data_IF_685018339713
#
_entry.id   IF_685018339713
#
_cell.length_a   1.000
_cell.length_b   1.000
_cell.length_c   1.000
_cell.angle_alpha   90.00
_cell.angle_beta   90.00
_cell.angle_gamma   90.00
#
_symmetry.space_group_name_H-M   'P 1'
#
loop_
_entity.id
_entity.type
_entity.pdbx_description
1 polymer ?
#
# COMPACT_ATOMS: atom_id res chain seq x y z
N UNK A 1 -6.55 -9.57 -2.22
CA UNK A 1 -7.66 -9.90 -1.08
C UNK A 1 -8.16 -11.04 -0.26
N UNK A 2 -8.59 -11.44 -1.09
CA UNK A 2 -9.33 -12.85 -0.95
C UNK A 2 -7.95 -13.81 -0.62
N UNK A 3 -6.83 -13.73 -0.92
CA UNK A 3 -6.03 -14.75 -0.83
C UNK A 3 -5.25 -14.05 0.37
N UNK A 4 -4.59 -12.73 0.89
CA UNK A 4 -4.63 -12.50 2.08
C UNK A 4 -5.57 -13.08 2.99
N UNK A 5 -6.53 -12.72 2.86
CA UNK A 5 -7.66 -13.21 4.06
C UNK A 5 -7.61 -14.95 4.39
N UNK A 6 -7.39 -15.76 3.47
CA UNK A 6 -7.19 -17.09 3.33
C UNK A 6 -6.69 -17.94 3.64
N UNK A 7 -5.11 -17.12 3.62
CA UNK A 7 -3.91 -17.31 3.84
C UNK A 7 -2.71 -16.59 4.80
N UNK A 8 -3.33 -15.93 5.98
CA UNK A 8 -2.42 -15.36 6.64
C UNK A 8 -1.31 -15.37 7.52
N UNK A 9 -0.85 -16.89 7.21
CA UNK A 9 -0.10 -17.29 8.20
C UNK A 9 1.21 -17.66 7.28
N UNK A 10 0.82 -17.17 5.76
CA UNK A 10 1.43 -17.89 4.38
C UNK A 10 2.46 -16.58 4.19
N UNK A 11 1.25 -15.72 4.00
CA UNK A 11 1.35 -13.99 3.54
C UNK A 11 2.33 -13.62 4.82
N UNK A 12 2.29 -13.76 6.01
CA UNK A 12 3.17 -13.25 7.05
C UNK A 12 4.19 -13.70 6.99
N UNK A 13 4.59 -15.05 7.16
CA UNK A 13 5.88 -15.80 6.72
C UNK A 13 6.64 -14.92 5.74
N UNK A 14 6.15 -15.23 4.55
CA UNK A 14 6.52 -14.89 3.21
C UNK A 14 7.34 -13.14 3.32
N UNK A 15 6.59 -12.22 3.96
CA UNK A 15 6.99 -10.97 4.25
C UNK A 15 7.86 -10.93 5.17
N UNK A 16 7.98 -11.84 6.24
CA UNK A 16 8.99 -11.60 7.46
C UNK A 16 10.18 -12.00 6.76
N UNK A 17 10.04 -13.42 6.19
CA UNK A 17 11.71 -14.03 6.05
C UNK A 17 12.20 -13.19 4.58
N UNK A 18 11.36 -12.65 3.74
CA UNK A 18 11.67 -11.48 3.16
C UNK A 18 12.41 -10.55 4.06
N UNK A 19 11.82 -9.44 4.64
CA UNK A 19 12.41 -8.73 4.95
C UNK A 19 13.44 -8.82 6.32
N UNK A 20 13.60 -9.98 6.98
CA UNK A 20 14.68 -10.38 7.64
C UNK A 20 16.07 -10.66 6.82
N UNK A 21 16.19 -10.81 5.80
CA UNK A 21 16.86 -11.35 4.35
C UNK A 21 17.20 -10.09 4.21
N UNK A 22 16.96 -9.04 3.78
CA UNK A 22 16.74 -7.44 3.63
C UNK A 22 18.05 -7.13 5.05
N UNK A 23 17.24 -7.30 6.06
CA UNK A 23 18.07 -6.35 7.17
C UNK A 23 19.34 -7.10 7.71
N UNK A 24 19.50 -8.56 7.39
CA UNK A 24 20.40 -9.08 7.47
C UNK A 24 21.36 -8.60 6.43
N UNK A 25 20.91 -8.26 4.81
CA UNK A 25 22.04 -8.06 3.81
C UNK A 25 22.60 -6.55 4.29
N UNK A 26 21.62 -5.82 4.73
CA UNK A 26 22.01 -4.32 5.39
C UNK A 26 22.91 -4.35 6.60
N UNK A 27 22.91 -4.97 7.19
CA UNK A 27 24.02 -5.45 7.98
C UNK A 27 25.49 -5.93 7.70
N UNK A 28 25.44 -7.09 7.06
CA UNK A 28 26.68 -7.61 6.60
C UNK A 28 27.50 -6.35 5.61
N UNK A 29 26.80 -5.73 4.90
CA UNK A 29 26.79 -5.05 4.18
C UNK A 29 27.68 -3.47 4.00
N UNK A 30 27.13 -3.01 5.58
CA UNK A 30 27.50 -1.85 5.97
C UNK A 30 26.72 -0.51 5.44
N UNK A 31 25.24 -1.19 5.43
CA UNK A 31 24.12 -0.03 5.08
C UNK A 31 24.04 1.43 5.47
N UNK A 32 24.46 2.45 5.78
CA UNK A 32 23.82 3.49 6.24
C UNK A 32 22.26 4.21 6.56
N UNK A 33 21.81 3.87 5.40
CA UNK A 33 20.44 4.43 5.17
C UNK A 33 19.40 2.87 4.24
N UNK A 34 18.49 3.12 4.92
CA UNK A 34 17.40 2.07 4.78
C UNK A 34 15.72 2.93 4.27
N UNK A 35 14.82 3.03 3.21
CA UNK A 35 14.28 3.06 2.65
C UNK A 35 12.87 1.33 3.43
N UNK A 36 11.64 1.93 3.92
CA UNK A 36 11.06 0.32 4.39
C UNK A 36 9.44 0.96 3.64
N UNK A 37 9.42 0.54 2.93
CA UNK A 37 7.87 0.42 2.10
C UNK A 37 7.06 -0.35 2.96
N UNK A 38 6.27 0.49 4.09
CA UNK A 38 5.16 -0.25 4.98
C UNK A 38 3.86 -0.13 3.79
N UNK A 39 2.83 -0.08 5.22
CA UNK A 39 1.48 0.16 3.71
C UNK A 39 0.41 0.84 4.87
N UNK A 40 -0.38 1.62 3.78
CA UNK A 40 -1.70 2.25 4.88
C UNK A 40 -2.55 0.35 5.69
N UNK A 41 -2.36 -0.55 5.26
CA UNK A 41 -3.07 -2.10 5.38
C UNK A 41 -2.62 -2.35 7.24
N UNK A 42 -1.76 -1.77 7.76
CA UNK A 42 -1.39 -1.45 9.16
C UNK A 42 -2.31 -0.54 10.30
N UNK A 43 -3.05 0.25 9.32
CA UNK A 43 -3.96 0.27 10.68
C UNK A 43 -4.80 -0.66 10.97
N UNK A 44 -5.92 0.44 12.00
CA UNK A 44 -7.08 -0.34 12.43
C UNK A 44 -8.00 -0.15 11.27
N UNK A 45 -8.94 -1.26 11.25
CA UNK A 45 -10.66 -0.78 10.56
C UNK A 45 -11.27 0.38 11.12
N UNK A 46 -10.90 0.77 11.85
CA UNK A 46 -11.90 2.07 12.90
C UNK A 46 -10.53 2.69 13.10
N UNK A 47 -10.35 3.82 12.07
CA UNK A 47 -9.40 5.29 12.51
C UNK A 47 -10.39 6.25 12.06
N UNK A 48 -9.51 7.30 12.59
CA UNK A 48 -9.97 8.73 12.34
C UNK A 48 -9.58 8.97 10.61
N UNK A 49 -10.42 9.62 9.73
CA UNK A 49 -10.42 10.20 8.81
C UNK A 49 -9.91 11.89 8.83
N UNK A 50 -8.81 12.45 8.01
CA UNK A 50 -7.99 11.62 7.61
C UNK A 50 -6.67 10.78 8.87
N UNK A 51 -6.12 9.79 8.41
CA UNK A 51 -6.10 8.83 9.73
C UNK A 51 -4.46 9.36 9.86
N UNK A 52 -4.11 9.86 11.26
CA UNK A 52 -2.88 10.15 11.69
C UNK A 52 -2.03 8.79 11.92
N UNK A 53 -0.47 8.64 11.74
CA UNK A 53 0.60 8.03 12.27
C UNK A 53 0.39 7.66 13.66
N UNK A 54 0.21 8.09 14.38
CA UNK A 54 0.12 7.82 15.23
C UNK A 54 -1.04 6.45 15.82
N UNK A 55 -2.18 5.96 14.81
CA UNK A 55 -3.43 5.41 14.87
C UNK A 55 -3.01 3.83 14.18
N UNK A 56 -1.78 4.15 13.64
CA UNK A 56 -1.11 2.91 13.13
C UNK A 56 -1.08 1.44 14.10
N UNK A 57 -0.65 1.99 15.55
CA UNK A 57 -0.65 0.38 16.35
C UNK A 57 -1.73 0.78 17.83
N UNK A 58 -2.37 1.55 17.69
CA UNK A 58 -3.88 1.63 18.69
C UNK A 58 -4.75 0.28 19.08
N UNK A 59 -4.78 -0.42 17.85
CA UNK A 59 -5.45 -1.57 17.97
C UNK A 59 -4.87 -2.90 16.87
N UNK A 60 -5.57 -3.67 16.66
CA UNK A 60 -5.24 -4.60 15.45
C UNK A 60 -5.26 -4.42 14.09
N UNK A 61 -4.46 -4.73 13.30
CA UNK A 61 -4.68 -4.43 11.85
C UNK A 61 -6.02 -5.24 11.70
N UNK A 62 -6.40 -3.96 10.01
CA UNK A 62 -7.93 -4.80 9.31
C UNK A 62 -7.76 -6.00 8.98
N UNK A 63 -8.81 -6.82 10.24
CA UNK A 63 -8.74 -8.47 9.87
C UNK A 63 -9.07 -9.16 8.46
N UNK A 64 -9.79 -9.00 7.66
CA UNK A 64 -9.23 -9.48 6.38
C UNK A 64 -8.08 -9.37 5.81
N UNK A 65 -6.99 -8.40 6.14
CA UNK A 65 -5.79 -8.28 5.62
C UNK A 65 -4.38 -8.46 7.18
N UNK A 66 -5.29 -9.19 7.95
CA UNK A 66 -4.06 -9.27 9.57
C UNK A 66 -2.82 -9.65 8.63
N UNK A 67 -2.37 -10.62 7.97
CA UNK A 67 -1.27 -11.87 8.11
C UNK A 67 -0.18 -10.09 7.23
N UNK A 68 -0.51 -10.07 6.26
CA UNK A 68 -0.18 -8.96 6.00
C UNK A 68 0.28 -7.27 6.66
N UNK A 69 -0.49 -6.99 7.16
CA UNK A 69 -0.94 -5.98 8.41
C UNK A 69 0.58 -6.11 9.74
N UNK A 70 0.49 -7.16 10.04
CA UNK A 70 0.66 -7.31 10.74
C UNK A 70 2.60 -7.97 10.60
N UNK A 71 2.47 -8.22 9.41
CA UNK A 71 3.86 -8.68 8.71
C UNK A 71 5.00 -6.83 8.63
N UNK A 72 3.85 -5.79 7.62
CA UNK A 72 4.19 -4.69 8.08
C UNK A 72 4.52 -4.33 9.13
N UNK A 73 3.87 -4.02 9.98
CA UNK A 73 3.76 -3.58 11.85
C UNK A 73 4.94 -4.08 12.22
N UNK A 74 5.67 -5.49 12.07
CA UNK A 74 6.66 -6.03 12.79
C UNK A 74 8.32 -5.77 11.75
N UNK A 75 7.71 -4.99 10.57
CA UNK A 75 9.09 -4.25 9.54
C UNK A 75 8.93 -2.80 10.03
N UNK A 76 8.38 -2.55 10.33
CA UNK A 76 8.44 -0.97 11.26
C UNK A 76 9.35 -1.23 12.31
N UNK A 77 8.35 -2.34 13.07
CA UNK A 77 9.49 -2.10 14.49
C UNK A 77 10.76 -2.93 14.52
N UNK A 78 11.18 -4.12 13.61
CA UNK A 78 12.81 -4.31 13.69
C UNK A 78 13.37 -3.15 12.76
N UNK A 79 12.64 -2.43 11.97
CA UNK A 79 13.48 -0.93 11.32
C UNK A 79 13.88 -0.22 13.15
N UNK A 80 12.52 0.00 13.30
CA UNK A 80 13.07 1.63 14.74
C UNK A 80 13.66 0.96 15.87
N UNK A 81 13.93 -0.53 15.90
CA UNK A 81 14.91 -1.27 16.82
C UNK A 81 16.20 -1.50 16.05
N UNK A 82 16.37 -1.24 15.33
CA UNK A 82 17.78 -1.48 14.66
C UNK A 82 18.32 -0.44 14.50
N UNK A 83 17.60 1.24 14.18
CA UNK A 83 18.25 2.41 14.46
C UNK A 83 18.28 2.44 15.90
N UNK A 84 17.58 2.01 16.85
CA UNK A 84 18.14 2.32 18.34
C UNK A 84 19.46 1.57 18.94
N UNK A 85 19.61 0.38 18.19
CA UNK A 85 20.42 -0.40 18.62
C UNK A 85 21.88 -0.36 17.79
N UNK A 86 21.91 0.20 16.45
CA UNK A 86 22.97 -0.25 16.01
C UNK A 86 23.27 1.26 14.89
N UNK A 87 22.24 2.21 14.96
CA UNK A 87 22.34 3.43 14.40
C UNK A 87 21.72 3.49 12.82
N UNK A 88 21.12 2.50 12.52
CA UNK A 88 20.60 2.38 11.31
C UNK A 88 19.65 3.60 10.96
N UNK A 89 20.44 4.32 10.17
CA UNK A 89 19.20 5.29 9.37
C UNK A 89 18.13 4.86 8.57
N UNK A 90 16.78 4.78 9.18
CA UNK A 90 15.41 4.26 8.41
C UNK A 90 14.38 5.43 8.16
N UNK A 91 14.41 5.28 7.24
CA UNK A 91 12.88 5.93 6.38
C UNK A 91 11.64 5.07 6.48
N UNK A 92 10.68 5.31 7.05
CA UNK A 92 9.50 4.48 7.19
C UNK A 92 8.50 5.45 6.78
N UNK A 93 7.91 4.61 5.13
CA UNK A 93 6.58 5.34 4.27
C UNK A 93 5.56 4.41 4.70
N UNK A 94 4.10 4.22 4.73
CA UNK A 94 2.88 4.29 4.60
C UNK A 94 2.47 4.73 3.25
N UNK A 95 2.04 3.75 2.12
CA UNK A 95 1.75 4.20 0.98
C UNK A 95 0.49 3.52 0.87
N UNK A 96 -0.63 4.74 0.42
CA UNK A 96 -2.16 4.35 0.50
C UNK A 96 -2.80 3.11 -1.06
N UNK A 97 -3.36 3.67 -1.52
CA UNK A 97 -3.88 2.96 -3.13
C UNK A 97 -2.94 3.29 -3.95
N UNK A 98 -1.75 2.48 -4.51
CA UNK A 98 -0.85 2.88 -5.26
C UNK A 98 -1.70 2.22 -6.61
N UNK A 99 -1.77 3.12 -7.88
CA UNK A 99 -2.41 2.54 -9.17
C UNK A 99 -1.17 2.84 -10.51
N UNK A 100 -1.13 2.85 -11.42
CA UNK A 100 -0.52 3.15 -12.16
C UNK A 100 0.03 1.83 -13.55
N UNK A 101 1.00 2.40 -14.47
CA UNK A 101 1.07 1.26 -15.39
C UNK A 101 2.49 0.21 -15.10
N UNK A 102 2.02 -0.56 -15.91
CA UNK A 102 2.11 -2.37 -15.05
C UNK A 102 1.76 -2.67 -13.88
N UNK A 103 0.31 -2.68 -13.60
CA UNK A 103 0.14 -3.48 -12.48
C UNK A 103 -0.73 -4.47 -13.00
N UNK A 104 -0.95 -5.08 -11.51
CA UNK A 104 -1.59 -6.62 -11.81
C UNK A 104 -3.13 -6.13 -12.28
N UNK A 105 -3.27 -6.78 -13.50
CA UNK A 105 -4.28 -6.65 -14.47
C UNK A 105 -4.72 -8.62 -14.27
N UNK A 106 -4.82 -9.22 -13.44
CA UNK A 106 -5.27 -10.31 -13.08
C UNK A 106 -6.25 -10.54 -12.46
N UNK A 107 -7.70 -11.49 -13.22
CA UNK A 107 -8.73 -10.75 -12.53
C UNK A 107 -8.60 -11.46 -11.20
N UNK A 108 -8.15 -12.96 -10.99
CA UNK A 108 -7.82 -12.94 -9.26
C UNK A 108 -7.37 -12.31 -7.91
N UNK A 109 -6.65 -11.92 -8.58
CA UNK A 109 -5.37 -11.19 -7.31
C UNK A 109 -5.25 -9.30 -7.57
N UNK A 110 -5.65 -8.60 -9.04
CA UNK A 110 -5.80 -7.69 -9.21
C UNK A 110 -6.23 -6.79 -7.66
N UNK A 111 -5.82 -5.51 -7.66
CA UNK A 111 -6.58 -4.26 -6.99
C UNK A 111 -7.88 -3.43 -7.98
N UNK A 112 -8.48 -2.73 -7.10
CA UNK A 112 -9.82 -2.24 -7.51
C UNK A 112 -9.75 -1.63 -8.96
N UNK A 113 -8.63 -0.89 -8.96
CA UNK A 113 -8.39 0.02 -10.47
C UNK A 113 -8.06 -0.50 -11.38
N UNK A 114 -7.05 -1.37 -11.62
CA UNK A 114 -6.74 -2.70 -12.72
C UNK A 114 -8.05 -3.69 -13.12
N UNK A 115 -8.73 -3.99 -11.88
CA UNK A 115 -9.94 -4.88 -12.39
C UNK A 115 -10.84 -4.19 -13.31
N UNK A 116 -11.27 -2.78 -12.68
CA UNK A 116 -12.02 -1.96 -13.32
C UNK A 116 -11.74 -1.85 -14.90
N UNK A 117 -10.36 -1.59 -15.03
CA UNK A 117 -10.14 -1.15 -16.49
C UNK A 117 -9.89 -2.42 -17.62
N UNK A 118 -9.68 -3.75 -16.38
CA UNK A 118 -9.82 -4.63 -17.15
C UNK A 118 -11.04 -5.07 -17.66
N UNK A 119 -12.48 -5.07 -16.96
CA UNK A 119 -12.97 -5.17 -16.92
C UNK A 119 -14.19 -3.98 -18.12
N UNK A 120 -13.77 -2.52 -18.00
CA UNK A 120 -14.30 -2.14 -18.75
C UNK A 120 -13.50 -2.12 -20.34
N UNK A 121 -12.30 -2.94 -20.58
CA UNK A 121 -11.81 -3.34 -21.86
C UNK A 121 -12.14 -4.09 -22.37
N UNK A 122 -12.99 -5.30 -21.47
CA UNK A 122 -13.00 -6.63 -21.61
C UNK A 122 -15.12 -6.35 -21.84
N UNK A 123 -15.84 -5.37 -22.07
CA UNK A 123 -16.92 -5.04 -22.08
C UNK A 123 -17.67 -4.87 -23.51
N UNK A 124 -18.25 -5.75 -23.96
CA UNK A 124 -19.06 -5.59 -24.89
C UNK A 124 -20.32 -5.07 -25.49
N UNK A 125 -20.76 -4.66 -24.20
CA UNK A 125 -22.32 -4.24 -24.15
C UNK A 125 -22.28 -2.73 -23.22
N UNK A 126 -20.72 -2.61 -23.02
CA UNK A 126 -20.92 -0.93 -22.22
C UNK A 126 -21.32 -0.97 -20.72
N UNK A 127 -21.50 -2.07 -20.33
CA UNK A 127 -21.58 -2.47 -18.97
C UNK A 127 -20.15 -2.81 -18.19
N UNK A 128 -20.27 -1.95 -16.63
CA UNK A 128 -19.12 -2.29 -16.10
C UNK A 128 -19.52 -2.66 -14.55
N UNK A 129 -19.38 -3.97 -14.52
CA UNK A 129 -20.10 -4.40 -13.06
C UNK A 129 -19.16 -4.33 -11.94
N UNK A 130 -19.77 -3.20 -11.11
CA UNK A 130 -19.24 -2.96 -9.42
C UNK A 130 -19.35 -3.76 -8.50
N UNK A 131 -18.21 -4.31 -7.51
CA UNK A 131 -19.33 -5.15 -6.71
C UNK A 131 -19.49 -4.35 -5.25
N UNK A 132 -21.21 -4.59 -5.07
CA UNK A 132 -21.41 -3.67 -4.30
C UNK A 132 -22.61 -2.73 -4.59
N UNK A 133 -22.72 -1.67 -3.82
CA UNK A 133 -23.36 -0.35 -4.14
C UNK A 133 -22.26 0.69 -5.04
N UNK A 134 -20.78 0.82 -4.84
CA UNK A 134 -19.92 1.66 -5.07
C UNK A 134 -19.67 2.63 -4.21
N UNK A 135 -20.73 2.87 -2.94
CA UNK A 135 -20.30 4.14 -2.25
C UNK A 135 -18.97 3.96 -1.29
N UNK A 136 -18.04 2.95 -1.29
CA UNK A 136 -16.85 2.70 -0.23
C UNK A 136 -16.01 3.90 -1.10
N UNK A 137 -14.96 4.81 0.02
CA UNK A 137 -14.22 5.44 -0.85
C UNK A 137 -12.62 5.03 -0.80
N UNK A 138 -11.81 5.17 -1.97
CA UNK A 138 -10.26 5.25 -1.37
C UNK A 138 -9.39 6.81 -2.07
N UNK A 139 -8.32 6.62 -1.12
CA UNK A 139 -7.56 7.86 -1.65
C UNK A 139 -6.69 6.82 -2.92
N UNK A 140 -5.98 7.25 -4.09
CA UNK A 140 -5.84 6.57 -4.97
C UNK A 140 -4.68 7.69 -5.16
N UNK A 141 -3.51 7.50 -5.40
CA UNK A 141 -2.22 8.18 -6.11
C UNK A 141 -0.80 7.28 -7.06
N UNK A 142 -1.02 8.23 -7.90
CA UNK A 142 -0.17 7.23 -8.78
C UNK A 142 1.08 6.52 -8.88
N UNK A 143 1.58 5.82 -9.26
CA UNK A 143 3.07 5.50 -8.89
C UNK A 143 4.16 6.53 -9.26
N UNK A 144 3.79 7.15 -10.11
CA UNK A 144 5.53 7.99 -10.25
C UNK A 144 5.37 8.83 -8.94
N UNK A 145 4.02 9.89 -8.37
CA UNK A 145 4.28 10.39 -7.11
C UNK A 145 4.47 10.03 -6.24
N UNK A 146 4.57 8.26 -5.37
CA UNK A 146 4.86 7.45 -4.56
C UNK A 146 5.89 7.08 -5.16
N UNK A 147 6.65 7.10 -5.93
CA UNK A 147 8.17 6.73 -6.04
C UNK A 147 8.39 7.88 -5.82
N UNK A 148 8.34 8.96 -6.35
CA UNK A 148 9.12 10.31 -5.26
C UNK A 148 8.94 10.75 -3.93
N UNK A 149 7.79 10.64 -3.79
CA UNK A 149 7.64 10.35 -2.28
C UNK A 149 8.25 9.47 -1.59
N UNK A 150 8.69 8.27 -1.87
CA UNK A 150 9.69 7.42 -1.57
C UNK A 150 11.37 7.71 -1.32
N UNK A 151 11.60 8.33 -2.75
CA UNK A 151 12.79 8.87 -2.64
C UNK A 151 13.22 10.11 -1.84
N UNK A 152 12.07 10.98 -1.73
CA UNK A 152 12.39 12.69 -0.77
C UNK A 152 12.26 11.77 0.88
N UNK A 153 11.47 11.07 1.18
CA UNK A 153 11.35 11.05 2.83
C UNK A 153 13.02 10.49 3.00
N UNK A 154 13.17 9.31 2.13
CA UNK A 154 14.75 8.45 2.26
C UNK A 154 15.69 9.53 2.29
N UNK A 155 15.62 10.41 0.99
CA UNK A 155 17.07 11.41 0.85
C UNK A 155 16.68 12.71 2.98
N UNK A 156 15.58 13.68 3.55
CA UNK A 156 14.91 14.42 3.98
C UNK A 156 14.84 13.70 5.13
N UNK A 157 14.15 12.32 5.75
CA UNK A 157 13.50 12.57 6.55
C UNK A 157 13.41 10.92 6.98
N UNK A 158 14.86 10.30 7.26
CA UNK A 158 15.35 9.02 7.75
C UNK A 158 15.05 9.43 9.38
N UNK A 159 14.48 9.59 9.59
CA UNK A 159 14.36 9.70 11.56
C UNK A 159 13.57 8.65 12.29
N UNK A 160 13.10 7.19 11.43
CA UNK A 160 12.62 6.05 11.82
C UNK A 160 11.00 6.49 12.33
N UNK A 161 10.60 7.84 12.05
CA UNK A 161 9.07 7.75 12.37
C UNK A 161 8.27 7.32 11.05
N UNK A 162 7.11 6.89 10.95
CA UNK A 162 6.61 6.62 9.74
C UNK A 162 5.75 7.59 8.88
N UNK A 163 5.87 7.92 7.71
CA UNK A 163 5.12 8.66 7.14
C UNK A 163 4.13 8.37 6.08
N UNK A 164 2.73 8.96 6.23
CA UNK A 164 2.15 8.28 5.08
C UNK A 164 1.81 9.43 3.75
N UNK A 165 2.12 8.30 2.70
CA UNK A 165 1.96 8.79 1.42
C UNK A 165 1.12 8.49 0.65
N UNK A 166 -0.31 9.46 0.60
CA UNK A 166 -1.38 9.29 0.12
C UNK A 166 -1.80 11.05 -0.73
N UNK A 167 -3.08 10.59 -0.79
CA UNK A 167 -3.48 12.02 -1.28
C UNK A 167 -5.12 12.86 -0.17
N UNK A 168 -5.11 13.71 -0.22
CA UNK A 168 -6.78 14.10 0.68
C UNK A 168 -7.56 13.81 -0.14
N UNK A 169 -7.48 13.44 -1.86
CA UNK A 169 -8.69 12.92 -2.74
C UNK A 169 -9.14 12.11 -2.19
N UNK A 170 -10.32 11.89 -1.66
CA UNK A 170 -11.15 10.78 -2.01
C UNK A 170 -12.25 10.40 -3.24
N UNK A 171 -11.85 9.50 -3.41
CA UNK A 171 -12.77 8.63 -4.91
C UNK A 171 -13.78 7.72 -4.73
N UNK A 172 -14.67 7.47 -4.84
CA UNK A 172 -15.81 6.42 -4.48
C UNK A 172 -15.82 5.44 -5.44
N UNK A 173 -15.58 4.40 -5.31
CA UNK A 173 -15.53 2.79 -6.25
C UNK A 173 -16.50 3.11 -7.48
N UNK A 174 -17.74 4.05 -6.72
CA UNK A 174 -18.69 4.17 -8.43
C UNK A 174 -17.94 5.15 -9.31
N UNK A 175 -17.44 6.57 -8.69
CA UNK A 175 -16.83 7.20 -9.38
C UNK A 175 -15.52 7.12 -9.84
N UNK A 176 -14.86 5.90 -9.35
CA UNK A 176 -13.78 5.46 -10.17
C UNK A 176 -14.22 4.64 -11.49
N UNK A 177 -15.52 3.64 -11.42
CA UNK A 177 -15.77 3.60 -12.66
C UNK A 177 -16.34 3.99 -13.31
N UNK A 178 -17.06 5.18 -13.11
CA UNK A 178 -17.32 5.85 -14.05
C UNK A 178 -16.11 6.56 -14.73
N UNK A 179 -15.35 7.01 -14.03
CA UNK A 179 -14.07 7.72 -14.73
C UNK A 179 -13.47 6.11 -15.85
N UNK A 180 -13.54 5.62 -16.00
CA UNK A 180 -13.29 4.28 -16.54
C UNK A 180 -13.61 3.81 -17.62
N UNK A 181 -15.16 3.98 -17.48
CA UNK A 181 -15.98 3.92 -18.33
C UNK A 181 -15.91 4.86 -19.32
N UNK A 182 -15.61 5.83 -19.04
CA UNK A 182 -15.40 7.02 -20.16
C UNK A 182 -14.68 6.93 -21.64
N UNK A 183 -14.96 6.40 -22.66
CA UNK A 183 -13.84 6.53 -23.48
C UNK A 183 -12.48 7.80 -23.50
N UNK A 184 -11.27 6.91 -23.51
CA UNK A 184 -10.45 8.22 -23.62
C UNK A 184 -10.11 9.30 -25.05
N UNK A 185 -10.35 10.65 -24.42
CA UNK A 185 -10.59 11.32 -25.55
C UNK A 185 -9.09 11.26 -26.54
N UNK A 186 -9.96 11.26 -27.58
CA UNK A 186 -8.90 10.97 -28.79
C UNK A 186 -7.66 11.85 -28.83
N UNK A 187 -6.96 10.97 -28.99
CA UNK A 187 -5.34 11.90 -29.23
C UNK A 187 -5.75 12.76 -30.33
N UNK A 188 -5.83 14.20 -30.63
CA UNK A 188 -5.98 14.72 -31.64
C UNK A 188 -4.35 14.70 -32.11
#
# INVERSE_FOLDING_TARGET
IEYNATHPATVFQANMRAFLNVMQAVRDNGVERLMVTSSACIYPRHCTIPTPETEGTIAGPEPTNAGYGWAKRMEEFLSTAAHEEYGLEVAIARPYNTYGPRDNYNPESSHVLPALILKAFESTDGTLPVWGDGTPTRSFLYVDDIARGLIEITARYAEHDPLNIGTDEEVSIGDAAGMVSRPAPAQL
#
